data_IF_339216011772
#
_entry.id   IF_339216011772
#
_cell.length_a   1.000
_cell.length_b   1.000
_cell.length_c   1.000
_cell.angle_alpha   90.00
_cell.angle_beta   90.00
_cell.angle_gamma   90.00
#
_symmetry.space_group_name_H-M   'P 1'
#
loop_
_entity.id
_entity.type
_entity.pdbx_description
1 polymer ?
#
# COMPACT_ATOMS: atom_id res chain seq x y z
N UNK A 1 -13.83 25.39 14.84
CA UNK A 1 -14.95 25.40 14.42
C UNK A 1 -15.37 24.17 14.99
N UNK A 2 -16.63 23.71 15.68
CA UNK A 2 -16.94 22.72 16.11
C UNK A 2 -17.77 21.34 14.98
N UNK A 3 -17.07 21.44 13.67
CA UNK A 3 -17.05 20.46 12.13
C UNK A 3 -18.32 19.68 12.18
N UNK A 4 -19.60 21.02 12.08
CA UNK A 4 -21.01 20.49 11.94
C UNK A 4 -21.05 20.91 10.72
N UNK A 5 -20.31 21.65 9.98
CA UNK A 5 -21.00 22.06 8.79
C UNK A 5 -20.08 21.91 7.78
N UNK A 6 -19.97 21.67 6.42
CA UNK A 6 -18.97 21.69 5.53
C UNK A 6 -19.93 22.24 3.98
N UNK A 7 -18.51 22.64 3.22
CA UNK A 7 -19.44 23.24 2.14
C UNK A 7 -18.86 21.85 1.26
N UNK A 8 -19.87 21.25 0.04
CA UNK A 8 -19.24 20.53 -0.94
C UNK A 8 -18.45 21.49 -1.92
N UNK A 9 -17.66 20.86 -2.24
CA UNK A 9 -17.08 20.96 -3.16
C UNK A 9 -17.63 21.07 -4.84
N UNK A 10 -16.73 21.77 -5.72
CA UNK A 10 -17.51 21.69 -6.90
C UNK A 10 -16.95 20.16 -7.82
N UNK A 11 -17.91 19.67 -8.79
CA UNK A 11 -17.71 18.63 -8.76
C UNK A 11 -16.15 17.82 -9.82
N UNK A 12 -15.54 19.16 -10.09
CA UNK A 12 -13.95 19.24 -10.96
C UNK A 12 -12.89 19.16 -9.83
N UNK A 13 -13.58 19.22 -8.17
CA UNK A 13 -12.67 19.01 -6.90
C UNK A 13 -12.23 20.19 -6.93
N UNK A 14 -11.38 20.61 -5.94
CA UNK A 14 -10.69 21.66 -5.51
C UNK A 14 -9.40 21.91 -4.80
N UNK A 15 -8.43 22.39 -5.91
CA UNK A 15 -6.76 22.22 -5.28
C UNK A 15 -6.37 23.07 -4.47
N UNK A 16 -5.18 22.95 -3.07
CA UNK A 16 -5.53 23.43 -2.31
C UNK A 16 -6.01 24.24 -1.50
N UNK A 17 -7.24 23.63 -0.67
CA UNK A 17 -8.20 23.60 -0.13
C UNK A 17 -7.62 24.06 1.47
N UNK A 18 -7.10 23.04 1.86
CA UNK A 18 -6.10 22.70 3.14
C UNK A 18 -4.81 22.68 3.15
N UNK A 19 -4.30 22.96 4.38
CA UNK A 19 -2.61 22.10 3.98
C UNK A 19 -2.32 21.17 5.25
N UNK A 20 -2.41 19.82 5.20
CA UNK A 20 -1.89 18.96 5.69
C UNK A 20 -0.90 19.16 6.76
N UNK A 21 -0.73 18.31 8.44
CA UNK A 21 -0.10 18.66 9.14
C UNK A 21 1.48 18.82 8.78
N UNK A 22 1.69 18.47 7.76
CA UNK A 22 3.30 18.80 7.43
C UNK A 22 3.17 19.64 6.42
N UNK A 23 2.25 20.71 6.29
CA UNK A 23 2.50 21.44 5.16
C UNK A 23 2.19 21.74 3.75
N UNK A 24 1.95 20.16 3.34
CA UNK A 24 1.76 20.08 2.02
C UNK A 24 0.25 20.71 1.34
N UNK A 25 -0.01 20.96 0.40
CA UNK A 25 -1.33 21.18 -0.07
C UNK A 25 -2.13 19.78 0.54
N UNK A 26 -3.77 20.12 0.28
CA UNK A 26 -4.42 19.26 0.69
C UNK A 26 -5.40 19.26 -0.80
N UNK A 27 -5.93 18.69 -1.66
CA UNK A 27 -7.00 18.78 -2.56
C UNK A 27 -7.90 17.79 -2.37
N UNK A 28 -9.59 18.56 -2.22
CA UNK A 28 -10.42 17.68 -2.94
C UNK A 28 -10.40 17.51 -4.29
N UNK A 29 -10.48 15.38 -3.90
CA UNK A 29 -9.90 15.43 -5.75
C UNK A 29 -11.84 15.78 -6.69
N UNK A 30 -11.76 15.47 -7.69
CA UNK A 30 -12.81 15.40 -8.50
C UNK A 30 -13.56 14.31 -8.39
N UNK A 31 -15.15 14.63 -8.62
CA UNK A 31 -15.77 13.14 -8.37
C UNK A 31 -15.08 12.19 -9.12
N UNK A 32 -14.44 12.54 -10.67
CA UNK A 32 -14.11 11.72 -11.54
C UNK A 32 -13.01 10.63 -10.93
N UNK A 33 -12.01 11.91 -10.02
CA UNK A 33 -11.11 10.84 -9.40
C UNK A 33 -11.61 9.96 -8.22
N UNK A 34 -12.81 10.46 -7.23
CA UNK A 34 -13.07 9.58 -6.54
C UNK A 34 -13.23 8.29 -6.63
N UNK A 35 -13.96 8.03 -8.15
CA UNK A 35 -14.31 6.97 -8.98
C UNK A 35 -13.10 5.55 -9.41
N UNK A 36 -12.40 6.97 -9.44
CA UNK A 36 -10.34 6.03 -9.80
C UNK A 36 -10.37 5.18 -8.58
N UNK A 37 -10.92 5.17 -7.50
CA UNK A 37 -10.97 4.33 -6.16
C UNK A 37 -11.68 3.77 -5.65
N UNK A 38 -13.19 4.45 -5.58
CA UNK A 38 -14.41 3.70 -5.11
C UNK A 38 -15.14 2.97 -5.94
N UNK A 39 -14.94 2.97 -7.28
CA UNK A 39 -15.75 2.32 -8.55
C UNK A 39 -15.57 0.70 -8.47
N UNK A 40 -14.64 0.14 -7.82
CA UNK A 40 -14.41 -1.03 -7.59
C UNK A 40 -14.86 -2.20 -6.08
N UNK A 41 -15.39 -3.17 -6.30
CA UNK A 41 -15.32 -3.83 -5.47
C UNK A 41 -16.81 -3.43 -4.50
N UNK A 42 -16.45 -3.23 -3.16
CA UNK A 42 -18.02 -2.73 -2.47
C UNK A 42 -17.62 -1.27 -2.15
N UNK A 43 -16.76 -0.71 -2.99
CA UNK A 43 -16.71 0.70 -2.64
C UNK A 43 -16.26 1.30 -1.71
N UNK A 44 -15.32 0.78 -0.72
CA UNK A 44 -15.27 1.39 0.78
C UNK A 44 -13.64 1.04 0.99
N UNK A 45 -13.09 1.76 0.84
CA UNK A 45 -11.70 2.07 1.18
C UNK A 45 -11.16 2.25 2.77
N UNK A 46 -11.38 0.94 2.99
CA UNK A 46 -11.76 0.45 4.17
C UNK A 46 -9.51 -0.22 4.16
N UNK A 47 -9.23 -0.28 5.85
CA UNK A 47 -8.30 -1.09 6.36
C UNK A 47 -8.34 -2.66 5.88
N UNK A 48 -7.74 -3.66 5.76
CA UNK A 48 -7.73 -4.96 5.93
C UNK A 48 -7.13 -5.27 6.80
N UNK A 49 -7.45 -6.50 7.20
CA UNK A 49 -6.69 -7.33 8.19
C UNK A 49 -5.46 -7.16 8.38
N UNK A 50 -4.56 -7.16 7.50
CA UNK A 50 -3.49 -7.21 7.32
C UNK A 50 -2.92 -5.82 7.83
N UNK A 51 -3.52 -4.30 7.08
CA UNK A 51 -3.17 -2.97 7.67
C UNK A 51 -3.35 -2.56 8.95
N UNK A 52 -4.40 -3.52 9.50
CA UNK A 52 -4.77 -3.57 11.01
C UNK A 52 -3.84 -4.69 11.76
N UNK A 53 -3.12 -5.47 11.64
CA UNK A 53 -2.40 -6.52 12.27
C UNK A 53 -1.45 -6.13 13.52
N UNK A 54 -1.32 -6.86 14.58
CA UNK A 54 -0.31 -6.31 15.39
C UNK A 54 1.10 -6.38 15.71
N UNK A 55 1.34 -7.77 14.54
CA UNK A 55 2.88 -7.99 13.88
C UNK A 55 2.83 -6.98 12.77
N UNK A 56 3.05 -5.61 13.58
CA UNK A 56 3.52 -4.45 12.69
C UNK A 56 5.50 -4.43 12.02
N UNK A 57 5.50 -4.55 10.72
CA UNK A 57 7.19 -4.77 10.74
C UNK A 57 8.39 -3.63 11.19
N UNK A 58 8.63 -3.68 11.60
CA UNK A 58 10.12 -2.95 12.21
C UNK A 58 10.60 -1.78 11.56
N UNK A 59 11.24 -2.43 10.29
CA UNK A 59 11.20 -1.75 9.22
C UNK A 59 10.48 -0.88 8.01
N UNK A 60 8.87 -0.98 8.85
CA UNK A 60 7.82 0.03 7.77
C UNK A 60 8.18 1.45 7.93
N UNK A 61 8.27 2.20 7.04
CA UNK A 61 8.24 3.79 6.59
C UNK A 61 7.31 4.07 7.73
N UNK A 62 7.48 5.31 8.59
CA UNK A 62 6.20 5.72 9.25
C UNK A 62 6.18 4.83 10.36
N UNK A 63 6.18 3.75 10.69
CA UNK A 63 5.96 2.80 11.95
C UNK A 63 5.90 3.62 13.40
N UNK A 64 4.77 3.72 13.82
CA UNK A 64 4.89 4.20 15.25
C UNK A 64 4.91 3.50 16.56
N UNK A 65 5.52 3.31 17.64
CA UNK A 65 6.05 2.66 18.75
C UNK A 65 4.34 2.67 19.24
N UNK A 66 3.43 3.62 19.05
CA UNK A 66 2.20 2.98 19.37
C UNK A 66 1.36 3.21 18.03
N UNK A 67 0.38 2.05 17.85
CA UNK A 67 -0.61 2.33 16.99
C UNK A 67 -1.95 1.86 18.54
N UNK A 68 -3.01 2.52 18.31
CA UNK A 68 -4.19 2.41 19.17
C UNK A 68 -5.23 1.43 17.83
N UNK A 69 -4.98 1.71 16.75
CA UNK A 69 -5.76 0.40 15.64
C UNK A 69 -5.25 -0.73 15.15
N UNK A 70 -4.84 -1.43 16.36
CA UNK A 70 -4.49 -3.32 15.43
C UNK A 70 -6.60 -3.84 15.85
N UNK A 71 -5.82 -4.95 15.20
CA UNK A 71 -6.75 -6.01 15.34
C UNK A 71 -7.25 -6.17 16.69
N UNK A 72 -6.35 -6.81 17.32
CA UNK A 72 -7.06 -6.94 19.10
C UNK A 72 -7.18 -5.74 20.06
N UNK A 73 -6.76 -4.90 19.65
CA UNK A 73 -7.08 -3.05 20.36
C UNK A 73 -8.95 -2.55 19.63
N UNK A 74 -9.40 -3.11 18.36
CA UNK A 74 -10.33 -2.90 17.83
C UNK A 74 -11.36 -3.92 18.17
N UNK A 75 -11.07 -5.34 18.08
CA UNK A 75 -11.93 -6.82 19.19
C UNK A 75 -11.94 -6.11 19.89
N UNK A 76 -11.00 -5.70 21.23
CA UNK A 76 -11.22 -5.50 22.95
C UNK A 76 -12.88 -3.81 22.67
N UNK A 77 -12.66 -3.05 21.88
CA UNK A 77 -12.91 -2.27 21.96
C UNK A 77 -14.22 -2.60 21.17
N UNK A 78 -15.03 -3.90 21.06
CA UNK A 78 -15.92 -4.72 20.20
C UNK A 78 -16.55 -3.73 18.56
N UNK A 79 -15.25 -3.12 18.29
CA UNK A 79 -15.43 -2.28 16.90
C UNK A 79 -15.52 -3.77 15.67
N UNK A 80 -14.80 -4.23 15.91
CA UNK A 80 -14.14 -5.09 15.09
C UNK A 80 -14.73 -6.61 15.87
N UNK A 81 -16.06 -7.30 14.91
CA UNK A 81 -16.38 -8.43 15.84
C UNK A 81 -15.96 -9.01 15.09
N UNK A 82 -16.71 -10.81 15.76
CA UNK A 82 -16.06 -12.47 14.93
C UNK A 82 -14.97 -11.94 14.38
N UNK A 83 -13.90 -11.70 15.27
CA UNK A 83 -12.65 -12.11 14.41
C UNK A 83 -12.63 -13.38 15.14
N UNK A 84 -11.99 -14.19 13.87
CA UNK A 84 -11.51 -15.48 14.05
C UNK A 84 -10.32 -15.66 15.54
N UNK A 85 -10.59 -16.70 16.20
CA UNK A 85 -9.38 -16.74 17.39
C UNK A 85 -7.58 -16.96 16.68
N UNK A 86 -7.80 -17.24 15.47
CA UNK A 86 -6.33 -17.47 14.76
C UNK A 86 -5.77 -16.40 14.55
N UNK A 87 -6.67 -15.03 14.05
CA UNK A 87 -6.39 -14.06 13.70
C UNK A 87 -5.41 -13.28 15.27
N UNK A 88 -5.58 -13.56 16.17
CA UNK A 88 -5.21 -12.97 17.97
C UNK A 88 -3.89 -13.73 17.76
N UNK A 89 -3.76 -15.48 17.50
CA UNK A 89 -3.29 -16.05 17.72
C UNK A 89 -1.76 -16.00 16.44
N UNK A 90 -2.71 -15.71 15.95
CA UNK A 90 -1.47 -15.06 14.51
C UNK A 90 -1.98 -14.31 13.90
N UNK A 91 -1.06 -12.84 14.02
CA UNK A 91 -1.97 -12.06 13.72
C UNK A 91 -1.20 -11.68 12.16
N UNK A 92 -1.95 -11.23 11.01
CA UNK A 92 -1.91 -11.51 9.72
C UNK A 92 -0.20 -10.92 9.28
N UNK A 93 0.44 -11.15 8.17
CA UNK A 93 1.27 -11.18 8.41
C UNK A 93 1.94 -11.51 6.53
N UNK A 94 2.65 -10.72 5.65
CA UNK A 94 3.20 -11.16 4.69
C UNK A 94 4.78 -12.07 4.46
N UNK A 95 4.20 -13.29 3.92
CA UNK A 95 5.19 -14.17 3.81
C UNK A 95 6.31 -13.13 2.79
N UNK A 96 7.60 -13.69 3.41
CA UNK A 96 8.74 -12.49 2.72
C UNK A 96 9.86 -13.35 3.46
N UNK A 97 11.19 -13.78 2.52
CA UNK A 97 12.74 -13.75 3.27
C UNK A 97 13.56 -13.05 4.34
N UNK A 98 12.97 -11.85 4.04
CA UNK A 98 13.89 -10.79 4.88
C UNK A 98 12.77 -10.16 5.49
N UNK A 99 12.98 -9.30 6.23
CA UNK A 99 12.31 -8.17 7.17
C UNK A 99 11.65 -7.28 5.98
N UNK A 100 12.91 -6.52 5.68
CA UNK A 100 13.03 -5.66 4.81
C UNK A 100 11.99 -6.11 3.12
N UNK A 101 12.26 -6.71 2.63
CA UNK A 101 11.37 -7.56 1.86
C UNK A 101 10.36 -7.52 2.00
N UNK A 102 9.44 -7.66 3.72
CA UNK A 102 8.03 -7.45 4.17
C UNK A 102 8.04 -6.11 4.20
N UNK A 103 8.33 -5.14 4.98
CA UNK A 103 8.12 -4.02 5.02
C UNK A 103 8.33 -3.45 3.35
N UNK A 104 8.88 -3.32 2.74
CA UNK A 104 8.88 -2.90 1.21
C UNK A 104 7.98 -3.91 0.30
N UNK A 105 7.28 -4.99 0.68
CA UNK A 105 5.98 -5.54 0.40
C UNK A 105 4.14 -5.25 1.21
N UNK A 106 5.11 -4.49 1.99
CA UNK A 106 3.78 -4.27 3.22
C UNK A 106 3.34 -3.05 2.61
N UNK A 107 4.26 -2.33 2.20
CA UNK A 107 4.39 -0.21 1.83
C UNK A 107 3.54 -0.60 0.47
N UNK A 108 3.90 -1.30 -0.34
CA UNK A 108 3.27 -1.54 -1.91
C UNK A 108 1.38 -1.78 -1.76
N UNK A 109 1.36 -2.77 -1.14
CA UNK A 109 0.25 -3.36 -0.86
C UNK A 109 -0.86 -2.52 -0.31
N UNK A 110 0.18 -1.66 0.64
CA UNK A 110 -0.71 -0.57 1.72
C UNK A 110 -1.40 0.62 0.73
N UNK A 111 -0.49 1.30 -0.40
CA UNK A 111 -0.63 2.70 -1.32
C UNK A 111 -0.71 2.23 -2.42
N UNK A 112 -0.29 1.11 -2.80
CA UNK A 112 -0.28 0.93 -4.74
C UNK A 112 -1.47 -0.30 -4.80
N UNK A 113 -1.27 -1.59 -3.88
CA UNK A 113 -2.30 -2.86 -4.49
C UNK A 113 -3.83 -2.83 -4.49
N UNK A 114 -4.39 -1.37 -3.91
CA UNK A 114 -5.76 -1.23 -3.99
C UNK A 114 -6.23 -1.06 -5.89
N UNK A 115 -5.03 -0.16 -6.24
CA UNK A 115 -5.32 -0.40 -7.83
C UNK A 115 -4.22 -1.28 -8.75
N UNK A 116 -3.34 -1.70 -8.15
CA UNK A 116 -2.42 -2.59 -8.98
C UNK A 116 -2.70 -4.04 -7.99
N UNK A 117 -3.43 -5.02 -8.72
CA UNK A 117 -4.44 -6.18 -8.39
C UNK A 117 -4.67 -6.86 -9.42
N UNK A 118 -4.90 -8.00 -9.21
CA UNK A 118 -4.80 -9.06 -10.30
C UNK A 118 -5.82 -9.25 -11.02
N UNK A 119 -7.09 -8.69 -10.43
CA UNK A 119 -8.49 -8.59 -11.25
C UNK A 119 -9.17 -7.43 -11.40
N UNK A 120 -8.48 -6.00 -11.05
CA UNK A 120 -8.53 -5.09 -11.51
C UNK A 120 -8.13 -4.12 -12.87
N UNK A 121 -8.16 -3.54 -13.06
CA UNK A 121 -8.01 -2.63 -14.35
C UNK A 121 -6.80 -2.19 -15.03
N UNK A 122 -5.96 -2.72 -13.84
CA UNK A 122 -4.32 -2.22 -13.68
C UNK A 122 -3.55 -3.52 -14.46
N UNK A 123 -4.54 -4.62 -14.43
CA UNK A 123 -4.29 -6.10 -14.51
C UNK A 123 -3.06 -6.29 -15.44
N UNK A 124 -4.06 -5.79 -16.96
CA UNK A 124 -3.01 -5.87 -17.92
C UNK A 124 -1.51 -5.27 -17.89
N UNK A 125 -1.39 -4.58 -16.99
CA UNK A 125 -0.09 -3.98 -16.95
C UNK A 125 1.44 -5.26 -16.55
N UNK A 126 0.63 -6.12 -15.96
CA UNK A 126 1.71 -7.21 -15.19
C UNK A 126 2.29 -6.78 -14.16
N UNK A 127 1.45 -5.44 -13.46
CA UNK A 127 1.95 -5.26 -12.07
C UNK A 127 1.18 -5.52 -11.03
N UNK A 128 1.39 -6.79 -9.93
CA UNK A 128 0.39 -7.01 -9.03
C UNK A 128 1.04 -6.48 -7.99
N UNK A 129 0.62 -5.54 -7.20
CA UNK A 129 1.44 -5.18 -5.28
C UNK A 129 0.09 -5.41 -4.31
N UNK A 130 -0.89 -5.89 -4.65
CA UNK A 130 -2.02 -6.52 -3.62
C UNK A 130 -0.96 -7.91 -2.80
N UNK A 131 -1.21 -7.63 -1.78
CA UNK A 131 -1.41 -9.03 -0.57
C UNK A 131 -2.74 -9.65 -0.66
N UNK A 132 -2.46 -11.34 -0.65
CA UNK A 132 -3.87 -11.66 -0.19
C UNK A 132 -3.61 -12.86 0.51
N UNK A 133 -4.28 -13.35 1.22
CA UNK A 133 -4.11 -14.28 2.39
C UNK A 133 -4.13 -15.80 1.76
N UNK A 134 -2.96 -16.41 2.08
CA UNK A 134 -3.18 -17.78 1.31
C UNK A 134 -3.92 -19.06 1.80
N UNK A 135 -3.43 -20.30 1.57
CA UNK A 135 -4.37 -21.29 2.12
C UNK A 135 -4.21 -21.05 3.12
N UNK A 136 -3.48 -21.01 4.10
CA UNK A 136 -3.98 -20.34 5.48
C UNK A 136 -3.63 -18.64 5.80
N UNK A 137 -5.13 -18.50 6.26
CA UNK A 137 -5.65 -16.60 5.86
C UNK A 137 -5.02 -15.87 7.04
N UNK A 138 -3.98 -16.32 7.93
CA UNK A 138 -2.95 -15.59 8.40
C UNK A 138 -1.11 -14.94 7.43
N UNK A 139 -1.26 -15.72 6.94
CA UNK A 139 0.04 -15.92 6.14
C UNK A 139 -0.47 -14.81 4.61
N UNK A 140 -0.03 -14.16 4.10
CA UNK A 140 -0.48 -13.39 2.87
C UNK A 140 0.83 -13.17 1.89
N UNK A 141 0.41 -13.56 1.03
CA UNK A 141 1.11 -13.38 -0.46
C UNK A 141 1.31 -12.30 -1.12
N UNK A 142 2.40 -12.07 -1.67
CA UNK A 142 2.44 -10.80 -2.53
C UNK A 142 2.25 -10.87 -3.70
N UNK A 143 1.12 -10.32 -4.83
CA UNK A 143 1.47 -11.27 -6.24
C UNK A 143 2.82 -10.57 -6.93
N UNK A 144 3.60 -9.89 -5.98
CA UNK A 144 4.80 -9.21 -6.83
C UNK A 144 6.18 -10.63 -6.68
N UNK A 145 5.63 -11.67 -5.57
CA UNK A 145 6.43 -12.70 -6.04
C UNK A 145 5.87 -13.84 -6.89
N UNK A 146 4.43 -13.59 -7.09
CA UNK A 146 3.94 -14.66 -7.71
C UNK A 146 4.40 -14.36 -9.34
N UNK A 147 4.86 -13.40 -9.76
CA UNK A 147 4.91 -12.32 -11.47
C UNK A 147 6.44 -11.57 -11.34
N UNK A 148 7.11 -12.11 -12.13
CA UNK A 148 8.43 -11.34 -13.09
C UNK A 148 7.41 -10.68 -13.47
N UNK A 149 7.77 -9.04 -12.19
CA UNK A 149 7.33 -7.78 -13.17
C UNK A 149 8.73 -7.16 -13.99
N UNK A 150 8.35 -7.00 -15.42
CA UNK A 150 8.98 -6.20 -15.94
C UNK A 150 9.27 -4.74 -15.36
N UNK A 151 8.55 -4.70 -14.44
CA UNK A 151 8.55 -2.84 -14.38
C UNK A 151 9.83 -2.58 -12.91
N UNK A 152 10.18 -3.92 -12.76
CA UNK A 152 11.40 -3.66 -11.72
C UNK A 152 12.49 -4.68 -11.86
N UNK A 153 13.51 -3.97 -11.63
CA UNK A 153 15.26 -4.93 -12.53
C UNK A 153 15.77 -5.35 -10.71
N UNK A 154 15.82 -6.56 -10.57
CA UNK A 154 16.47 -6.66 -9.51
C UNK A 154 18.08 -6.01 -9.46
N UNK A 155 18.42 -5.95 -8.67
CA UNK A 155 20.16 -5.05 -8.44
C UNK A 155 20.05 -3.88 -8.77
N UNK A 156 19.15 -2.99 -9.30
CA UNK A 156 19.45 -1.99 -10.21
C UNK A 156 18.18 -1.22 -9.91
N UNK A 157 17.92 -0.43 -8.97
CA UNK A 157 16.34 0.35 -8.56
C UNK A 157 16.15 1.56 -9.50
N UNK A 158 17.71 2.12 -10.48
CA UNK A 158 17.18 3.06 -11.25
C UNK A 158 16.60 3.16 -12.77
N UNK A 159 17.31 1.41 -12.64
CA UNK A 159 16.51 0.86 -14.09
C UNK A 159 14.89 0.33 -13.55
N UNK A 160 14.34 0.33 -12.77
CA UNK A 160 13.18 -0.07 -12.08
C UNK A 160 12.18 0.89 -12.64
N UNK A 161 11.55 0.64 -13.11
CA UNK A 161 9.80 1.59 -13.55
C UNK A 161 9.09 1.90 -12.46
N UNK A 162 9.20 0.80 -11.46
CA UNK A 162 8.25 1.07 -10.71
C UNK A 162 9.07 2.29 -9.23
N UNK A 163 10.49 1.91 -9.05
CA UNK A 163 11.00 3.13 -7.71
C UNK A 163 10.85 4.61 -8.97
N UNK A 164 11.21 4.33 -9.96
CA UNK A 164 11.17 5.78 -11.00
C UNK A 164 9.89 6.18 -11.04
N UNK A 165 8.91 5.54 -10.97
CA UNK A 165 7.62 6.58 -10.60
C UNK A 165 7.66 6.98 -9.59
N UNK A 166 7.64 5.98 -8.37
CA UNK A 166 7.63 6.60 -6.53
C UNK A 166 8.68 7.71 -6.40
N UNK A 167 9.62 8.15 -7.27
CA UNK A 167 10.55 8.93 -7.28
C UNK A 167 10.27 10.28 -7.53
N UNK A 168 9.19 10.70 -8.38
CA UNK A 168 8.50 12.08 -8.60
C UNK A 168 7.15 12.36 -8.25
N UNK A 169 6.88 13.57 -8.45
CA UNK A 169 5.59 14.48 -8.62
C UNK A 169 5.30 15.07 -9.73
N UNK A 170 6.00 14.67 -10.85
CA UNK A 170 5.58 15.02 -12.40
C UNK A 170 4.28 14.18 -12.71
N UNK A 171 3.20 15.35 -13.37
CA UNK A 171 2.09 14.48 -13.26
C UNK A 171 1.88 13.89 -14.35
N UNK A 172 2.99 13.59 -15.39
CA UNK A 172 3.01 12.64 -16.25
C UNK A 172 3.34 11.30 -15.75
N UNK A 173 4.24 11.08 -14.81
CA UNK A 173 4.88 9.71 -14.74
C UNK A 173 5.02 9.52 -12.84
N UNK A 174 3.90 10.68 -12.06
CA UNK A 174 4.17 10.10 -10.53
C UNK A 174 3.01 8.50 -10.03
N UNK A 175 3.64 8.21 -8.95
CA UNK A 175 2.50 7.50 -8.93
C UNK A 175 3.07 7.55 -7.26
N UNK A 176 1.53 7.61 -6.62
CA UNK A 176 0.34 7.26 -7.08
C UNK A 176 0.02 8.48 -7.76
N UNK A 177 -0.69 8.63 -8.32
CA UNK A 177 -1.38 9.59 -10.08
C UNK A 177 -2.09 10.51 -9.21
N UNK A 178 -2.96 10.83 -8.29
CA UNK A 178 -3.13 11.45 -7.65
C UNK A 178 -3.28 11.79 -6.36
N UNK A 179 -3.94 12.58 -5.12
CA UNK A 179 -4.00 12.55 -3.84
C UNK A 179 -2.11 12.93 -3.20
N UNK A 180 -1.03 12.97 -4.20
CA UNK A 180 -0.01 12.93 -3.27
C UNK A 180 0.48 14.11 -4.28
N UNK A 181 1.52 15.10 -3.49
CA UNK A 181 2.54 15.69 -3.53
C UNK A 181 3.55 16.04 -2.97
N UNK A 182 4.12 14.82 -2.28
CA UNK A 182 5.60 14.60 -1.83
C UNK A 182 5.98 13.04 -2.15
N UNK A 183 7.23 13.28 -2.27
CA UNK A 183 7.71 12.06 -2.83
C UNK A 183 8.08 11.48 -1.30
N UNK A 184 8.08 10.29 -0.95
CA UNK A 184 8.06 9.25 0.62
C UNK A 184 9.52 9.15 0.59
N UNK A 185 10.53 9.73 0.97
CA UNK A 185 11.79 9.46 1.10
C UNK A 185 12.10 8.33 1.46
N UNK A 186 11.53 8.01 2.69
CA UNK A 186 11.49 6.73 4.04
C UNK A 186 11.21 5.43 2.95
N UNK A 187 10.07 5.74 2.21
CA UNK A 187 9.82 4.56 1.30
C UNK A 187 10.61 4.77 0.25
N UNK A 188 10.57 5.51 -0.42
CA UNK A 188 11.85 5.21 -1.59
C UNK A 188 13.10 4.43 -1.27
N UNK A 189 13.69 4.85 -0.29
CA UNK A 189 15.20 4.16 0.45
C UNK A 189 14.52 2.98 0.49
N UNK A 190 13.88 2.53 1.35
CA UNK A 190 13.35 1.19 1.88
C UNK A 190 13.19 0.21 0.85
N UNK A 191 12.17 0.93 -0.29
CA UNK A 191 12.02 -0.06 -2.00
C UNK A 191 13.17 0.03 -2.59
N UNK A 192 13.96 1.09 -2.26
CA UNK A 192 15.35 1.55 -3.40
C UNK A 192 16.39 0.11 -2.69
N UNK A 193 16.69 0.11 -1.44
CA UNK A 193 17.39 -0.96 -1.06
C UNK A 193 16.87 -2.56 -1.25
N UNK A 194 15.48 -2.85 -1.31
CA UNK A 194 14.94 -3.87 -1.69
C UNK A 194 15.02 -4.28 -2.76
N UNK A 195 14.86 -3.50 -3.90
CA UNK A 195 15.05 -4.01 -5.09
C UNK A 195 17.18 -4.42 -5.20
N UNK A 196 17.87 -3.47 -4.87
CA UNK A 196 19.36 -3.65 -4.73
C UNK A 196 19.59 -5.02 -4.08
N UNK A 197 19.14 -5.24 -2.81
CA UNK A 197 19.91 -6.35 -2.19
C UNK A 197 19.32 -7.58 -1.82
N UNK A 198 17.84 -7.46 -1.58
CA UNK A 198 16.99 -8.68 -1.64
C UNK A 198 15.83 -9.08 -2.61
N UNK A 199 15.57 -8.26 -3.61
CA UNK A 199 15.10 -8.79 -4.97
C UNK A 199 15.93 -9.93 -5.81
N UNK A 200 15.82 -11.34 -5.65
CA UNK A 200 16.45 -12.20 -6.37
C UNK A 200 15.73 -12.48 -7.65
N UNK A 201 17.08 -12.29 -9.03
CA UNK A 201 16.41 -12.55 -10.45
C UNK A 201 15.94 -13.90 -10.50
N UNK A 202 14.79 -13.89 -11.11
CA UNK A 202 13.23 -14.98 -11.46
C UNK A 202 14.38 -15.93 -12.16
N UNK A 203 15.37 -16.02 -12.50
CA UNK A 203 16.65 -16.98 -13.52
C UNK A 203 17.14 -18.04 -12.63
N UNK A 204 17.17 -17.83 -11.38
CA UNK A 204 17.45 -18.96 -10.36
C UNK A 204 16.50 -19.80 -9.55
N UNK A 205 15.19 -19.78 -9.75
CA UNK A 205 13.95 -20.22 -9.19
C UNK A 205 14.00 -21.72 -10.42
N UNK A 206 15.05 -22.39 -10.30
CA UNK A 206 14.62 -23.86 -10.95
C UNK A 206 14.48 -24.44 -10.08
N UNK A 207 13.07 -25.26 -10.08
CA UNK A 207 12.55 -26.37 -9.44
C UNK A 207 13.30 -27.35 -8.34
N UNK A 208 12.85 -26.74 -6.98
CA UNK A 208 12.81 -28.13 -5.75
C UNK A 208 11.62 -28.84 -5.54
#
# INVERSE_FOLDING_TARGET
ADESDARLAPEVGTPAVAKSADGAPYDVPSRADCALCHSHGDGVLGFSALQLSDDRDPLAPHASASNPATLMELTRRGIVRDLPARGLERPPRIDAATPRERAALGYLHTNCGSCHRADGLLAPLGLVLEARPGEDSSEYESGLRSNSSRHIHPGAPDESLLWARMSTRAPSAQMPPLATHRVDAAALELVGAWIREDLVPTDTRTDL
#
